data_IF_512088479595
#
_entry.id   IF_512088479595
#
_cell.length_a   1.000
_cell.length_b   1.000
_cell.length_c   1.000
_cell.angle_alpha   90.00
_cell.angle_beta   90.00
_cell.angle_gamma   90.00
#
_symmetry.space_group_name_H-M   'P 1'
#
loop_
_entity.id
_entity.type
_entity.pdbx_description
1 polymer ?
#
# COMPACT_ATOMS: atom_id res chain seq x y z
N UNK A 1 19.86 -9.87 -9.29
CA UNK A 1 20.74 -10.45 -9.93
C UNK A 1 20.99 -10.57 -11.20
N UNK A 2 22.07 -10.21 -12.02
CA UNK A 2 22.42 -9.62 -13.06
C UNK A 2 21.85 -10.29 -14.03
N UNK A 3 21.13 -10.98 -15.09
CA UNK A 3 20.68 -11.80 -16.02
C UNK A 3 20.47 -11.60 -17.32
N UNK A 4 21.06 -11.94 -18.57
CA UNK A 4 20.73 -11.55 -19.82
C UNK A 4 19.63 -12.39 -20.21
N UNK A 5 18.67 -11.70 -20.66
CA UNK A 5 17.49 -12.13 -21.04
C UNK A 5 16.87 -11.69 -22.20
N UNK A 6 16.32 -12.49 -23.42
CA UNK A 6 15.59 -11.51 -24.39
C UNK A 6 14.11 -11.41 -24.42
N UNK A 7 13.85 -10.28 -24.67
CA UNK A 7 12.58 -10.13 -24.43
C UNK A 7 11.48 -8.96 -25.44
N UNK A 8 10.51 -9.83 -25.95
CA UNK A 8 9.94 -8.37 -26.90
C UNK A 8 9.90 -7.77 -27.12
N UNK A 9 10.15 -6.80 -28.04
CA UNK A 9 10.74 -4.85 -28.02
C UNK A 9 9.00 -3.88 -27.96
N UNK A 10 8.14 -4.86 -28.34
CA UNK A 10 7.14 -3.74 -27.97
C UNK A 10 6.24 -4.38 -27.31
N UNK A 11 6.49 -5.45 -25.90
CA UNK A 11 6.24 -5.38 -24.52
C UNK A 11 6.86 -4.86 -24.16
N UNK A 12 8.14 -4.60 -24.22
CA UNK A 12 8.85 -3.63 -23.07
C UNK A 12 8.42 -2.21 -23.51
N UNK A 13 7.99 -1.83 -24.30
CA UNK A 13 7.72 -0.48 -24.89
C UNK A 13 6.50 -0.06 -24.44
N UNK A 14 5.42 -1.11 -24.11
CA UNK A 14 4.17 -0.89 -24.03
C UNK A 14 4.08 -1.26 -22.48
N UNK A 15 4.87 -2.06 -21.22
CA UNK A 15 5.58 -2.04 -20.66
C UNK A 15 6.05 -0.37 -20.09
N UNK A 16 6.91 0.33 -20.52
CA UNK A 16 7.79 1.62 -20.16
C UNK A 16 6.37 2.63 -20.19
N UNK A 17 5.43 2.66 -21.12
CA UNK A 17 4.36 3.34 -21.43
C UNK A 17 3.39 3.38 -20.39
N UNK A 18 3.19 2.10 -19.54
CA UNK A 18 2.21 1.88 -19.13
C UNK A 18 2.37 2.51 -17.84
N UNK A 19 3.53 2.74 -17.07
CA UNK A 19 4.58 3.02 -15.85
C UNK A 19 5.32 4.27 -15.83
N UNK A 20 5.56 4.47 -14.52
CA UNK A 20 6.51 5.56 -14.66
C UNK A 20 8.08 5.11 -14.29
N UNK A 21 8.40 4.62 -15.19
CA UNK A 21 9.66 3.95 -15.37
C UNK A 21 10.76 4.45 -16.20
N UNK A 22 11.77 4.35 -15.73
CA UNK A 22 13.18 5.59 -15.74
C UNK A 22 13.94 4.21 -17.08
N UNK A 23 14.17 3.06 -16.67
CA UNK A 23 14.72 2.44 -17.42
C UNK A 23 13.90 0.91 -17.41
N UNK A 24 14.42 0.23 -18.32
CA UNK A 24 14.36 -0.89 -19.01
C UNK A 24 13.73 -2.21 -17.81
N UNK A 25 15.28 -2.27 -16.74
CA UNK A 25 15.21 -3.03 -15.64
C UNK A 25 14.17 -2.57 -14.35
N UNK A 26 13.63 -1.56 -14.60
CA UNK A 26 12.64 -0.90 -13.77
C UNK A 26 11.40 -1.49 -14.05
N UNK A 27 10.84 -1.80 -15.42
CA UNK A 27 9.50 -1.68 -15.68
C UNK A 27 9.73 -3.56 -15.50
N UNK A 28 11.00 -4.38 -15.53
CA UNK A 28 11.10 -5.79 -15.51
C UNK A 28 10.78 -6.24 -14.01
N UNK A 29 11.63 -5.31 -12.69
CA UNK A 29 11.40 -5.57 -11.57
C UNK A 29 9.98 -5.28 -10.84
N UNK A 30 9.31 -4.23 -11.51
CA UNK A 30 7.97 -3.98 -11.31
C UNK A 30 7.03 -5.12 -11.82
N UNK A 31 7.35 -5.70 -13.19
CA UNK A 31 6.36 -6.63 -13.11
C UNK A 31 6.35 -7.77 -12.42
N UNK A 32 7.68 -8.70 -12.42
CA UNK A 32 8.21 -9.58 -10.97
C UNK A 32 7.67 -9.12 -9.96
N UNK A 33 7.33 -8.20 -9.26
CA UNK A 33 7.12 -7.69 -8.49
C UNK A 33 5.39 -8.02 -8.29
N UNK A 34 4.95 -7.22 -9.14
CA UNK A 34 3.17 -7.85 -9.38
C UNK A 34 3.09 -9.14 -9.59
N UNK A 35 3.87 -10.18 -10.61
CA UNK A 35 3.70 -11.47 -10.16
C UNK A 35 3.60 -12.15 -9.03
N UNK A 36 4.63 -11.66 -8.31
CA UNK A 36 4.85 -12.24 -6.60
C UNK A 36 3.41 -11.67 -5.85
N UNK A 37 2.94 -10.71 -6.47
CA UNK A 37 1.74 -10.20 -5.51
C UNK A 37 0.55 -10.97 -6.02
N UNK A 38 0.11 -11.47 -7.13
CA UNK A 38 -0.80 -12.17 -7.61
C UNK A 38 -0.70 -13.43 -7.12
N UNK A 39 0.58 -14.35 -6.84
CA UNK A 39 0.27 -15.23 -6.92
C UNK A 39 0.27 -15.54 -4.95
N UNK A 40 0.44 -14.29 -4.28
CA UNK A 40 0.12 -14.13 -2.73
C UNK A 40 -1.33 -14.12 -3.03
N UNK A 41 -2.25 -12.69 -4.08
CA UNK A 41 -3.67 -13.00 -3.88
C UNK A 41 -4.07 -14.43 -3.59
N UNK A 42 -3.73 -15.11 -5.34
CA UNK A 42 -4.50 -16.58 -5.39
C UNK A 42 -4.50 -17.34 -4.38
N UNK A 43 -3.57 -17.28 -3.64
CA UNK A 43 -3.52 -18.53 -2.25
C UNK A 43 -4.64 -17.73 -1.26
N UNK A 44 -4.82 -15.80 -1.10
CA UNK A 44 -5.56 -15.57 -0.18
C UNK A 44 -7.01 -16.26 -0.94
N UNK A 45 -7.18 -15.91 -2.35
CA UNK A 45 -8.70 -16.12 -2.84
C UNK A 45 -9.41 -18.06 -2.36
N UNK A 46 -7.94 -19.15 -2.35
CA UNK A 46 -8.39 -20.39 -1.58
C UNK A 46 -8.92 -20.94 -0.69
N UNK A 47 -9.14 -20.10 0.47
CA UNK A 47 -9.50 -19.66 1.57
C UNK A 47 -10.86 -19.11 1.66
N UNK A 48 -11.15 -18.69 0.43
CA UNK A 48 -12.43 -17.70 0.26
C UNK A 48 -13.85 -18.75 0.66
N UNK A 49 -14.52 -18.70 1.56
CA UNK A 49 -15.46 -19.51 1.67
C UNK A 49 -15.12 -21.18 2.72
N UNK A 50 -13.89 -21.05 2.57
CA UNK A 50 -13.15 -22.35 3.89
C UNK A 50 -13.14 -21.42 5.26
N UNK A 51 -12.74 -20.22 5.33
CA UNK A 51 -12.82 -19.54 6.87
C UNK A 51 -14.36 -19.76 7.37
N UNK A 52 -14.63 -19.35 8.31
CA UNK A 52 -15.55 -19.63 9.27
C UNK A 52 -15.35 -18.18 10.12
N UNK A 53 -15.98 -16.98 9.76
CA UNK A 53 -15.58 -15.70 9.89
C UNK A 53 -16.69 -15.70 11.38
N UNK A 54 -16.28 -15.66 12.46
CA UNK A 54 -17.06 -15.44 13.55
C UNK A 54 -16.80 -14.28 14.18
N UNK A 55 -17.88 -13.12 13.55
CA UNK A 55 -18.05 -12.01 13.91
C UNK A 55 -19.17 -11.70 14.97
N UNK A 56 -18.34 -10.86 16.22
CA UNK A 56 -19.66 -10.76 17.62
C UNK A 56 -20.40 -9.49 16.32
N UNK A 57 -21.93 -9.87 16.14
CA UNK A 57 -22.65 -9.08 15.38
C UNK A 57 -22.97 -7.48 16.31
N UNK A 58 -22.49 -7.57 17.41
CA UNK A 58 -22.82 -6.33 18.30
C UNK A 58 -21.68 -5.14 18.20
N UNK A 59 -20.75 -6.21 17.67
CA UNK A 59 -19.62 -4.89 17.30
C UNK A 59 -19.52 -3.79 16.08
N UNK A 60 -20.23 -2.49 16.64
CA UNK A 60 -20.96 -1.80 15.46
C UNK A 60 -19.34 -0.65 15.32
N UNK A 61 -18.40 -1.11 14.53
CA UNK A 61 -17.41 -0.38 14.11
C UNK A 61 -17.46 0.70 13.43
N UNK A 62 -18.74 1.59 13.31
CA UNK A 62 -18.87 2.79 12.58
C UNK A 62 -19.46 3.55 13.91
N UNK A 63 -19.90 3.40 15.21
CA UNK A 63 -20.09 3.80 16.68
C UNK A 63 -19.00 4.58 17.20
N UNK A 64 -18.94 5.76 17.39
CA UNK A 64 -17.58 6.35 17.86
C UNK A 64 -18.06 5.31 19.46
N UNK A 65 -16.63 4.62 19.98
CA UNK A 65 -16.98 3.64 20.53
C UNK A 65 -17.24 4.85 21.92
N UNK A 66 -17.97 4.47 22.81
CA UNK A 66 -18.82 5.49 23.97
C UNK A 66 -17.14 5.37 25.14
N UNK A 67 -16.66 6.80 25.38
CA UNK A 67 -15.78 6.57 26.20
C UNK A 67 -14.42 6.89 26.00
N UNK A 68 -13.80 6.97 24.34
CA UNK A 68 -12.99 7.25 23.88
C UNK A 68 -12.97 8.96 23.92
N UNK A 69 -11.97 9.08 25.14
CA UNK A 69 -11.69 10.83 25.07
C UNK A 69 -11.02 11.07 24.43
N UNK A 70 -11.38 12.26 23.43
CA UNK A 70 -10.65 12.48 22.47
C UNK A 70 -9.33 13.34 23.04
N UNK A 71 -8.15 13.03 22.57
CA UNK A 71 -6.99 13.46 23.34
C UNK A 71 -6.97 14.81 22.08
N UNK A 72 -7.41 15.87 22.04
CA UNK A 72 -7.24 16.77 21.66
C UNK A 72 -5.77 17.09 22.33
N UNK A 73 -5.02 17.65 20.78
CA UNK A 73 -3.06 17.89 20.84
C UNK A 73 -3.39 19.24 21.03
N UNK A 74 -3.29 19.34 22.55
CA UNK A 74 -3.01 20.92 22.66
C UNK A 74 -2.08 21.88 21.65
N UNK A 75 -2.74 22.32 20.98
CA UNK A 75 -1.82 23.61 20.40
C UNK A 75 -0.74 24.58 21.09
N UNK A 76 0.11 23.70 21.16
CA UNK A 76 0.84 25.03 21.50
C UNK A 76 1.23 26.52 20.73
N UNK A 77 0.69 27.04 21.14
CA UNK A 77 0.58 28.91 21.15
C UNK A 77 2.10 29.23 20.82
N UNK A 78 2.41 30.20 19.86
CA UNK A 78 3.42 30.20 19.21
C UNK A 78 4.18 30.98 20.38
N UNK A 79 5.25 31.28 21.46
CA UNK A 79 5.50 31.95 21.77
C UNK A 79 6.30 33.09 21.68
N UNK A 80 5.90 34.22 21.92
CA UNK A 80 5.71 35.66 21.24
C UNK A 80 7.68 35.59 21.66
N UNK A 81 8.51 35.38 20.51
CA UNK A 81 9.64 36.09 20.44
C UNK A 81 9.86 37.80 20.53
N UNK A 82 10.12 37.88 22.13
CA UNK A 82 10.67 39.00 22.67
C UNK A 82 12.07 39.66 21.36
N UNK A 83 11.49 40.39 20.29
CA UNK A 83 12.41 41.41 20.14
C UNK A 83 13.62 41.78 21.27
N UNK A 84 14.95 41.67 21.47
CA UNK A 84 15.59 42.66 22.39
C UNK A 84 16.39 43.25 21.37
N UNK A 85 16.85 44.23 21.92
CA UNK A 85 17.53 45.72 21.28
C UNK A 85 18.76 45.53 21.38
#
# INVERSE_FOLDING_TARGET
MRTNIVIDEKLMADAMKAGPYKTKKDAVEAGLKLLARQAAYREILKWRGKLKWEGDERIDWTAPAEGQAVVVAREVAPGKRRAGR
#
